data_IF_333741091586
#
_entry.id   IF_333741091586
#
_cell.length_a   1.000
_cell.length_b   1.000
_cell.length_c   1.000
_cell.angle_alpha   90.00
_cell.angle_beta   90.00
_cell.angle_gamma   90.00
#
_symmetry.space_group_name_H-M   'P 1'
#
loop_
_entity.id
_entity.type
_entity.pdbx_description
1 polymer ?
#
# COMPACT_ATOMS: atom_id res chain seq x y z
N UNK A 1 18.38 -7.32 -19.32
CA UNK A 1 17.39 -7.28 -18.87
C UNK A 1 17.35 -5.89 -18.18
N UNK A 2 16.37 -4.88 -18.15
CA UNK A 2 16.18 -3.61 -17.53
C UNK A 2 15.13 -3.60 -16.09
N UNK A 3 15.53 -3.90 -14.90
CA UNK A 3 14.78 -3.82 -13.70
C UNK A 3 14.05 -2.66 -13.19
N UNK A 4 12.80 -2.39 -13.25
CA UNK A 4 11.70 -1.18 -12.95
C UNK A 4 11.64 -1.50 -11.70
N UNK A 5 11.85 -0.20 -11.23
CA UNK A 5 11.50 0.41 -9.65
C UNK A 5 10.26 1.04 -9.29
N UNK A 6 9.26 0.83 -8.57
CA UNK A 6 8.25 1.76 -7.89
C UNK A 6 8.92 2.80 -7.72
N UNK A 7 8.46 4.29 -7.62
CA UNK A 7 8.98 5.23 -7.03
C UNK A 7 8.08 6.17 -6.62
N UNK A 8 7.54 6.87 -5.76
CA UNK A 8 6.31 7.33 -5.37
C UNK A 8 6.54 8.85 -4.16
N UNK A 9 7.96 8.92 -4.29
CA UNK A 9 8.00 10.20 -3.34
C UNK A 9 7.79 9.76 -2.13
N UNK A 10 7.78 8.57 -1.37
CA UNK A 10 7.66 8.43 0.03
C UNK A 10 6.06 8.39 0.25
N UNK A 11 5.29 8.43 -0.62
CA UNK A 11 3.60 7.87 -0.51
C UNK A 11 3.34 6.97 -0.33
N UNK A 12 4.23 5.90 -1.05
CA UNK A 12 4.23 4.60 -1.11
C UNK A 12 5.56 3.80 -1.09
N UNK A 13 5.80 2.43 0.47
CA UNK A 13 6.87 1.96 0.21
C UNK A 13 6.11 0.49 0.29
N UNK A 14 6.74 -0.41 -0.07
CA UNK A 14 6.50 -1.97 0.46
C UNK A 14 7.55 -1.76 1.74
N UNK A 15 6.95 -2.20 3.06
CA UNK A 15 7.64 -1.92 4.13
C UNK A 15 8.33 -3.70 4.51
N UNK A 16 7.68 -4.66 4.17
CA UNK A 16 7.85 -6.28 4.31
C UNK A 16 6.63 -6.87 3.50
N UNK A 17 7.04 -8.06 3.37
CA UNK A 17 6.26 -9.22 2.74
C UNK A 17 6.77 -10.73 3.29
N UNK A 18 6.04 -11.54 3.45
CA UNK A 18 5.52 -12.74 3.61
C UNK A 18 4.75 -13.48 4.21
N UNK A 19 4.49 -14.74 4.68
CA UNK A 19 3.38 -15.54 4.83
C UNK A 19 2.24 -14.86 4.42
N UNK A 20 2.00 -14.81 2.82
CA UNK A 20 0.78 -14.69 2.08
C UNK A 20 0.28 -13.49 2.15
N UNK A 21 1.18 -12.65 2.84
CA UNK A 21 0.78 -10.54 3.22
C UNK A 21 1.70 -10.22 2.52
N UNK A 22 1.20 -8.49 2.35
CA UNK A 22 2.49 -7.61 1.91
C UNK A 22 2.17 -6.89 3.54
N UNK A 23 2.78 -5.80 3.86
CA UNK A 23 3.51 -4.65 4.63
C UNK A 23 3.14 -3.48 4.26
N UNK A 24 2.72 -2.55 3.87
CA UNK A 24 2.87 -1.80 2.80
C UNK A 24 2.33 -0.06 3.31
N UNK A 25 2.93 0.82 3.06
CA UNK A 25 3.13 2.30 3.73
C UNK A 25 2.34 2.63 2.64
N UNK A 26 1.29 3.50 2.29
CA UNK A 26 0.42 4.71 1.85
C UNK A 26 0.51 5.95 3.08
N UNK A 27 0.45 6.72 2.32
CA UNK A 27 1.01 8.19 2.87
C UNK A 27 0.99 8.46 4.66
N UNK A 28 -0.18 8.38 4.82
CA UNK A 28 -0.59 8.42 6.88
C UNK A 28 -0.95 7.01 7.11
N UNK A 29 -0.88 6.10 5.98
CA UNK A 29 -1.77 4.79 6.63
C UNK A 29 -0.87 3.70 6.39
N UNK A 30 -0.46 2.42 7.18
CA UNK A 30 0.10 1.19 6.94
C UNK A 30 -0.99 0.35 6.69
N UNK A 31 -0.87 -0.47 6.08
CA UNK A 31 -1.76 -1.42 5.73
C UNK A 31 -1.34 -2.87 5.47
N UNK A 32 -2.11 -4.44 6.07
CA UNK A 32 -1.36 -5.34 5.35
C UNK A 32 -3.14 -5.97 4.30
N UNK A 33 -1.76 -6.39 3.59
CA UNK A 33 -2.88 -6.99 2.64
C UNK A 33 -2.41 -8.34 1.79
N UNK A 34 -3.25 -9.71 1.75
CA UNK A 34 -3.23 -10.65 1.17
C UNK A 34 -2.53 -10.68 -0.19
N UNK A 35 -1.27 -11.29 -0.36
CA UNK A 35 -0.92 -11.88 -1.91
C UNK A 35 -0.37 -13.12 -1.83
N UNK A 36 -0.47 -14.20 -2.48
CA UNK A 36 -0.54 -14.88 -3.02
C UNK A 36 1.24 -15.39 -3.43
N UNK A 37 2.14 -14.39 -4.15
CA UNK A 37 3.38 -14.33 -4.08
C UNK A 37 4.41 -14.88 -3.09
N UNK A 38 3.49 -14.02 -1.78
CA UNK A 38 4.62 -13.70 -0.78
C UNK A 38 4.67 -15.13 0.15
N UNK A 39 5.15 -16.23 -0.51
CA UNK A 39 5.11 -17.55 0.21
C UNK A 39 6.99 -17.54 1.15
N UNK A 40 7.16 -16.53 1.20
CA UNK A 40 8.81 -16.76 2.03
C UNK A 40 7.94 -16.52 3.65
N UNK A 41 8.93 -16.67 4.18
CA UNK A 41 8.91 -15.75 6.16
C UNK A 41 9.07 -14.43 5.98
N UNK A 42 8.06 -13.68 6.67
CA UNK A 42 8.32 -12.00 6.96
C UNK A 42 9.70 -12.27 7.58
N UNK A 43 10.45 -10.92 7.16
CA UNK A 43 11.43 -10.64 7.48
C UNK A 43 11.74 -9.31 8.91
N UNK A 44 10.83 -8.76 8.93
CA UNK A 44 10.19 -7.78 10.69
C UNK A 44 9.62 -8.52 10.97
N UNK A 45 9.85 -7.91 12.92
CA UNK A 45 9.34 -8.51 13.86
C UNK A 45 7.53 -8.24 13.77
N UNK A 46 6.70 -9.30 14.31
CA UNK A 46 5.48 -9.11 14.40
C UNK A 46 5.44 -7.89 15.24
N UNK A 47 5.93 -6.75 16.08
CA UNK A 47 5.93 -5.29 16.21
C UNK A 47 5.75 -4.50 15.22
N UNK A 48 6.01 -5.12 13.84
CA UNK A 48 6.18 -3.92 12.67
C UNK A 48 5.30 -4.12 12.26
N UNK A 49 4.64 -5.20 11.88
CA UNK A 49 2.99 -5.84 11.53
C UNK A 49 2.12 -5.01 12.31
N UNK A 50 2.22 -5.35 13.22
CA UNK A 50 0.68 -4.21 14.71
C UNK A 50 0.79 -3.24 14.50
N UNK A 51 2.21 -2.42 13.72
CA UNK A 51 1.70 -1.11 13.28
C UNK A 51 0.44 -0.95 11.81
N UNK A 52 0.51 -1.88 11.57
CA UNK A 52 -0.72 -1.36 10.35
C UNK A 52 -1.90 -0.97 11.09
N UNK A 53 -2.32 -0.17 10.06
CA UNK A 53 -3.87 0.54 10.75
C UNK A 53 -4.81 0.85 10.16
N UNK A 54 -4.68 -0.81 9.02
CA UNK A 54 -6.05 -1.48 8.45
C UNK A 54 -5.05 -2.84 8.16
N UNK A 55 -6.46 -3.85 8.15
CA UNK A 55 -5.60 -5.14 8.16
C UNK A 55 -6.67 -5.90 6.96
N UNK A 56 -6.81 -6.14 5.67
CA UNK A 56 -7.61 -6.66 4.46
C UNK A 56 -7.62 -8.60 5.23
N UNK A 57 -8.47 -9.43 5.96
CA UNK A 57 -8.57 -10.58 5.76
C UNK A 57 -9.30 -10.99 4.84
N UNK A 58 -8.57 -11.84 3.94
CA UNK A 58 -8.97 -13.32 3.40
C UNK A 58 -9.68 -14.19 3.92
N UNK A 59 -10.56 -14.33 4.44
CA UNK A 59 -11.39 -15.41 5.07
C UNK A 59 -12.67 -16.29 4.07
N UNK A 60 -12.81 -17.24 4.11
CA UNK A 60 -13.96 -17.96 3.09
C UNK A 60 -15.08 -17.39 3.73
N UNK A 61 -15.48 -16.90 4.79
CA UNK A 61 -17.04 -16.66 5.03
C UNK A 61 -17.20 -15.64 5.44
N UNK A 62 -16.21 -14.53 5.70
CA UNK A 62 -16.09 -13.29 5.50
C UNK A 62 -15.22 -12.25 5.38
N UNK A 63 -14.40 -12.05 4.27
CA UNK A 63 -13.60 -11.13 3.78
C UNK A 63 -14.18 -9.47 3.73
N UNK A 64 -12.67 -8.93 4.53
CA UNK A 64 -12.83 -7.50 5.01
C UNK A 64 -11.79 -6.97 5.53
N UNK A 65 -11.92 -5.35 5.67
CA UNK A 65 -11.11 -4.95 6.38
C UNK A 65 -11.45 -4.72 7.43
N UNK A 66 -10.34 -4.80 8.56
CA UNK A 66 -10.07 -4.20 9.92
C UNK A 66 -9.58 -3.47 10.10
N UNK A 67 -10.05 -1.90 10.40
CA UNK A 67 -9.53 -1.04 10.96
C UNK A 67 -8.68 -0.73 12.55
N UNK A 68 -8.40 0.07 12.77
CA UNK A 68 -7.51 0.62 14.10
C UNK A 68 -8.12 2.26 14.08
N UNK A 69 -7.92 2.65 15.18
CA UNK A 69 -8.67 3.87 15.59
C UNK A 69 -7.45 5.02 14.54
N UNK A 70 -6.28 4.22 14.61
CA UNK A 70 -4.95 4.99 13.81
C UNK A 70 -5.17 5.33 12.76
N UNK A 71 -6.09 4.59 11.64
CA UNK A 71 -6.54 4.56 10.36
C UNK A 71 -6.76 6.11 10.05
N UNK A 72 -6.39 6.70 9.18
CA UNK A 72 -6.43 7.92 8.83
C UNK A 72 -7.53 8.35 7.81
N UNK A 73 -8.28 9.54 7.91
CA UNK A 73 -9.27 9.70 6.35
C UNK A 73 -9.51 10.93 6.86
N UNK A 74 -9.47 11.79 5.38
CA UNK A 74 -9.26 10.97 4.26
C UNK A 74 -8.36 10.68 3.60
N UNK A 75 -7.98 9.27 3.05
CA UNK A 75 -6.91 8.47 2.83
C UNK A 75 -6.32 9.02 0.86
N UNK A 76 -5.62 9.95 1.52
CA UNK A 76 -4.91 10.26 0.11
C UNK A 76 -3.53 10.78 -0.56
N UNK A 77 -3.33 10.02 -1.20
CA UNK A 77 -1.43 9.80 -1.76
C UNK A 77 -1.33 10.97 -2.55
N UNK A 78 -0.03 11.41 -2.92
CA UNK A 78 0.32 12.31 -3.99
C UNK A 78 1.14 12.27 -5.14
N UNK A 79 0.65 11.62 -5.98
CA UNK A 79 1.97 11.57 -7.02
C UNK A 79 2.68 12.75 -8.03
N UNK A 80 4.07 12.94 -6.96
CA UNK A 80 4.42 14.25 -7.68
C UNK A 80 5.40 14.15 -8.68
N UNK A 81 5.69 12.99 -9.26
CA UNK A 81 6.76 12.80 -10.82
C UNK A 81 6.03 13.17 -11.80
N UNK A 82 4.92 13.97 -12.23
CA UNK A 82 4.61 14.78 -13.45
C UNK A 82 4.57 16.08 -13.03
N UNK A 83 4.69 16.35 -11.72
CA UNK A 83 4.98 17.49 -11.66
C UNK A 83 6.47 17.85 -11.97
N UNK A 84 7.20 16.65 -11.24
CA UNK A 84 8.83 16.78 -11.32
C UNK A 84 9.57 17.03 -12.47
N UNK A 85 8.66 16.06 -13.79
CA UNK A 85 8.93 16.21 -15.43
C UNK A 85 8.57 17.32 -15.56
N UNK A 86 7.79 18.22 -14.97
CA UNK A 86 7.70 19.71 -16.01
C UNK A 86 5.55 19.53 -16.71
N UNK A 87 5.18 18.16 -17.08
CA UNK A 87 4.01 17.44 -17.77
C UNK A 87 2.72 18.45 -17.33
N UNK A 88 2.79 18.62 -15.55
CA UNK A 88 1.62 19.22 -14.57
C UNK A 88 2.43 20.18 -13.81
N UNK A 89 1.53 21.10 -13.36
CA UNK A 89 1.64 22.22 -12.49
C UNK A 89 1.42 22.00 -11.18
N UNK A 90 0.68 20.87 -10.96
CA UNK A 90 0.59 20.33 -9.84
C UNK A 90 0.74 18.57 -9.41
N UNK A 91 0.90 18.62 -7.93
CA UNK A 91 0.54 16.81 -8.26
C UNK A 91 -0.52 16.09 -8.17
N UNK A 92 -0.68 15.11 -8.50
CA UNK A 92 -2.05 14.34 -8.97
C UNK A 92 -2.35 13.75 -7.55
N UNK A 93 -3.27 14.13 -7.03
CA UNK A 93 -3.83 13.80 -5.34
C UNK A 93 -4.71 12.51 -5.82
N UNK A 94 -4.80 11.43 -5.55
CA UNK A 94 -5.30 10.53 -5.31
C UNK A 94 -5.92 10.07 -4.49
N UNK A 95 -7.27 10.04 -4.19
CA UNK A 95 -7.84 9.18 -2.92
C UNK A 95 -7.81 7.67 -2.80
N UNK A 96 -7.19 7.20 -2.27
CA UNK A 96 -7.85 5.99 -1.81
C UNK A 96 -8.80 5.05 -1.48
N UNK A 97 -9.30 3.91 -1.22
CA UNK A 97 -10.56 3.19 -0.33
C UNK A 97 -10.30 1.95 -0.42
N UNK A 98 -10.62 1.92 1.04
CA UNK A 98 -10.52 0.25 1.56
C UNK A 98 -12.44 -0.11 0.90
N UNK A 99 -12.04 -0.76 0.02
CA UNK A 99 -13.77 -1.16 -0.50
C UNK A 99 -14.02 -2.95 0.19
N UNK A 100 -14.84 -3.45 -0.36
CA UNK A 100 -15.02 -5.10 0.05
C UNK A 100 -13.84 -5.78 -0.85
N UNK A 101 -13.00 -5.21 -1.38
CA UNK A 101 -12.17 -6.13 -2.19
C UNK A 101 -10.63 -5.67 -1.56
N UNK A 102 -9.66 -6.51 -1.73
CA UNK A 102 -8.62 -6.35 -1.34
C UNK A 102 -7.90 -5.27 -1.81
N UNK A 103 -8.51 -4.91 -2.95
CA UNK A 103 -7.59 -3.66 -4.07
C UNK A 103 -8.37 -1.98 -2.96
N UNK A 104 -7.05 -1.07 -3.27
CA UNK A 104 -7.01 0.08 -3.19
C UNK A 104 -7.43 1.19 -4.14
N UNK A 105 -7.33 0.96 -5.25
CA UNK A 105 -7.81 1.76 -6.22
C UNK A 105 -6.58 2.61 -6.69
N UNK A 106 -5.13 1.99 -6.32
CA UNK A 106 -3.90 2.14 -6.95
C UNK A 106 -3.09 0.97 -7.30
N UNK A 107 -2.27 0.67 -8.03
CA UNK A 107 -1.24 -0.26 -8.11
C UNK A 107 0.16 0.18 -8.52
N UNK A 108 0.77 0.79 -7.18
CA UNK A 108 1.95 1.35 -6.96
C UNK A 108 3.15 1.04 -7.97
N UNK A 109 3.13 -0.34 -8.28
CA UNK A 109 4.09 -1.16 -8.97
C UNK A 109 4.21 -0.48 -10.53
N UNK A 110 3.05 0.16 -10.81
CA UNK A 110 2.83 0.89 -12.43
C UNK A 110 3.61 2.00 -12.57
N UNK A 111 3.78 3.04 -11.50
CA UNK A 111 4.82 3.61 -11.70
C UNK A 111 6.59 3.67 -12.30
N UNK A 112 6.97 2.55 -12.68
CA UNK A 112 8.13 2.19 -12.61
C UNK A 112 8.87 2.76 -14.03
N UNK A 113 9.87 3.26 -13.46
CA UNK A 113 10.68 3.58 -14.21
C UNK A 113 12.44 3.24 -14.23
#
# INVERSE_FOLDING_TARGET
MKILTANFDDQYQLIDSGNGYKLEHFGNNIVARPDTNCVWKRQKPETEWLKANAIFKASFSNPGWEFKNSFKEPWIISYNKLKTEGICKNPIKIQLRATISKNLGIFPEQSAH
#
